data_IF_097567279369
#
_entry.id   IF_097567279369
#
_cell.length_a   1.000
_cell.length_b   1.000
_cell.length_c   1.000
_cell.angle_alpha   90.00
_cell.angle_beta   90.00
_cell.angle_gamma   90.00
#
_symmetry.space_group_name_H-M   'P 1'
#
loop_
_entity.id
_entity.type
_entity.pdbx_description
1 polymer ?
#
# COMPACT_ATOMS: atom_id res chain seq x y z
N UNK A 1 -69.67 -37.77 22.07
CA UNK A 1 -69.01 -38.18 20.81
C UNK A 1 -68.05 -37.25 20.32
N UNK A 2 -66.51 -37.66 20.50
CA UNK A 2 -65.39 -36.91 20.51
C UNK A 2 -64.97 -37.35 19.00
N UNK A 3 -63.50 -36.64 18.22
CA UNK A 3 -63.59 -36.28 16.50
C UNK A 3 -62.90 -37.21 16.20
N UNK A 4 -62.67 -37.45 14.79
CA UNK A 4 -61.38 -37.14 13.65
C UNK A 4 -61.71 -36.41 12.09
N UNK A 5 -60.47 -35.94 11.77
CA UNK A 5 -59.50 -36.05 11.60
C UNK A 5 -59.59 -35.91 10.14
N UNK A 6 -58.00 -35.05 9.51
CA UNK A 6 -57.92 -34.48 8.16
C UNK A 6 -57.23 -35.67 7.42
N UNK A 7 -57.29 -35.98 6.53
CA UNK A 7 -56.17 -36.64 5.44
C UNK A 7 -54.97 -35.82 5.26
N UNK A 8 -54.10 -36.84 5.74
CA UNK A 8 -52.75 -36.96 4.83
C UNK A 8 -52.02 -36.45 3.98
N UNK A 9 -51.06 -35.61 4.72
CA UNK A 9 -49.64 -35.10 3.95
C UNK A 9 -48.97 -35.84 3.12
N UNK A 10 -48.33 -35.82 2.24
CA UNK A 10 -47.85 -36.71 1.46
C UNK A 10 -45.79 -36.50 1.66
N UNK A 11 -45.55 -37.39 2.61
CA UNK A 11 -44.05 -37.46 2.34
C UNK A 11 -43.72 -37.98 1.13
N UNK A 12 -42.78 -37.27 0.52
CA UNK A 12 -42.16 -37.49 -0.20
C UNK A 12 -40.37 -37.95 0.16
N UNK A 13 -40.55 -39.39 -0.06
CA UNK A 13 -39.08 -40.37 0.10
C UNK A 13 -37.75 -39.24 -0.68
N UNK A 14 -36.72 -39.46 0.62
CA UNK A 14 -35.36 -38.68 -0.05
C UNK A 14 -34.42 -39.53 -1.13
N UNK A 15 -34.45 -38.38 -2.29
CA UNK A 15 -33.68 -39.18 -3.74
C UNK A 15 -32.38 -39.61 -3.52
N UNK A 16 -31.46 -40.42 -3.60
CA UNK A 16 -30.61 -41.53 -3.54
C UNK A 16 -29.55 -40.44 -4.03
N UNK A 17 -28.09 -40.24 -2.96
CA UNK A 17 -27.19 -39.88 -2.77
C UNK A 17 -26.07 -40.37 -4.09
N UNK A 18 -25.64 -39.63 -4.96
CA UNK A 18 -24.46 -40.15 -5.87
C UNK A 18 -23.08 -39.85 -5.18
N UNK A 19 -21.98 -40.96 -5.61
CA UNK A 19 -20.63 -40.92 -5.44
C UNK A 19 -19.83 -39.82 -5.38
N UNK A 20 -19.04 -39.30 -4.21
CA UNK A 20 -18.16 -38.30 -4.66
C UNK A 20 -16.93 -38.16 -5.24
N UNK A 21 -16.60 -37.72 -6.46
CA UNK A 21 -15.73 -37.93 -7.11
C UNK A 21 -14.08 -37.20 -6.30
N UNK A 22 -13.51 -38.14 -5.65
CA UNK A 22 -12.01 -37.20 -5.08
C UNK A 22 -11.28 -36.75 -6.22
N UNK A 23 -11.32 -35.92 -6.36
CA UNK A 23 -10.14 -35.00 -6.94
C UNK A 23 -8.81 -34.70 -6.42
N UNK A 24 -8.04 -35.65 -6.71
CA UNK A 24 -6.87 -35.33 -5.68
C UNK A 24 -5.77 -33.68 -5.94
N UNK A 25 -5.70 -33.56 -5.15
CA UNK A 25 -5.20 -31.84 -4.93
C UNK A 25 -3.71 -31.69 -5.76
N UNK A 26 -3.35 -31.92 -7.33
CA UNK A 26 -2.61 -31.43 -7.61
C UNK A 26 -1.88 -30.36 -7.15
N UNK A 27 -0.86 -29.58 -6.74
CA UNK A 27 0.00 -28.90 -6.25
C UNK A 27 -0.25 -27.81 -7.77
N UNK A 28 -0.40 -27.27 -8.08
CA UNK A 28 -0.54 -26.15 -9.04
C UNK A 28 0.19 -24.72 -8.43
N UNK A 29 1.79 -25.18 -8.50
CA UNK A 29 2.35 -23.72 -8.54
C UNK A 29 1.66 -22.46 -9.23
N UNK A 30 0.87 -21.59 -8.99
CA UNK A 30 0.11 -20.47 -9.55
C UNK A 30 1.51 -19.87 -9.52
N UNK A 31 2.67 -19.29 -10.56
CA UNK A 31 3.70 -18.30 -10.80
C UNK A 31 2.79 -16.89 -10.33
N UNK A 32 2.99 -16.12 -9.54
CA UNK A 32 2.36 -15.07 -9.49
C UNK A 32 2.50 -14.05 -10.50
N UNK A 33 1.66 -14.14 -11.71
CA UNK A 33 1.88 -13.01 -12.50
C UNK A 33 1.29 -11.53 -12.27
N UNK A 34 1.90 -11.19 -11.30
CA UNK A 34 1.76 -9.98 -11.25
C UNK A 34 2.83 -8.87 -11.33
N UNK A 35 2.64 -7.75 -11.93
CA UNK A 35 3.93 -6.58 -12.07
C UNK A 35 4.77 -6.87 -11.22
N UNK A 36 6.28 -6.00 -11.72
CA UNK A 36 6.80 -6.12 -11.29
C UNK A 36 7.50 -5.67 -10.07
N UNK A 37 7.16 -5.41 -8.68
CA UNK A 37 7.27 -4.94 -7.34
C UNK A 37 6.44 -5.66 -6.11
N UNK A 38 5.57 -6.71 -6.34
CA UNK A 38 5.00 -7.44 -5.54
C UNK A 38 5.56 -8.45 -4.30
N UNK A 39 7.26 -8.50 -4.79
CA UNK A 39 7.91 -9.78 -3.87
C UNK A 39 8.40 -9.21 -2.24
N UNK A 40 7.26 -7.87 -2.47
CA UNK A 40 7.89 -7.32 -0.73
C UNK A 40 6.73 -7.22 0.37
N UNK A 41 5.27 -7.31 -0.36
CA UNK A 41 4.27 -7.21 0.28
C UNK A 41 3.92 -5.41 0.42
N UNK A 42 4.69 -4.21 -0.57
CA UNK A 42 4.52 -3.22 -0.80
C UNK A 42 4.02 -2.96 -1.82
N UNK A 43 3.16 -1.60 -1.88
CA UNK A 43 2.67 -1.73 -3.32
C UNK A 43 3.23 0.17 -3.73
N UNK A 44 3.35 0.01 -4.64
CA UNK A 44 3.70 1.55 -5.29
C UNK A 44 2.25 2.55 -4.64
N UNK A 45 2.72 3.85 -4.44
CA UNK A 45 1.63 4.38 -3.52
C UNK A 45 0.74 4.68 -4.88
N UNK A 46 0.95 4.79 -6.62
CA UNK A 46 0.00 5.05 -7.24
C UNK A 46 -0.31 3.58 -7.92
N UNK A 47 -1.61 3.74 -8.17
CA UNK A 47 -2.47 2.68 -8.61
C UNK A 47 -1.79 1.96 -10.35
N UNK A 48 -1.48 2.96 -10.54
CA UNK A 48 -0.61 2.72 -11.92
C UNK A 48 0.61 2.02 -12.25
N UNK A 49 1.57 2.20 -13.45
CA UNK A 49 2.74 1.89 -13.66
C UNK A 49 3.80 3.47 -13.46
N UNK A 50 4.00 3.39 -11.89
CA UNK A 50 4.58 4.31 -11.02
C UNK A 50 6.34 4.54 -11.56
N UNK A 51 6.36 5.74 -12.57
CA UNK A 51 7.79 5.90 -12.76
C UNK A 51 8.13 7.15 -11.62
N UNK A 52 9.04 6.63 -11.63
CA UNK A 52 10.21 8.10 -10.51
C UNK A 52 10.65 8.75 -11.70
N UNK A 53 10.24 10.30 -11.08
CA UNK A 53 10.65 11.81 -11.84
C UNK A 53 11.98 11.84 -11.34
N UNK A 54 12.09 12.40 -9.91
CA UNK A 54 13.18 12.22 -8.67
C UNK A 54 13.23 11.37 -7.67
N UNK A 55 14.32 11.06 -8.14
CA UNK A 55 15.24 9.95 -6.61
C UNK A 55 15.38 10.68 -5.55
N UNK A 56 15.33 10.06 -4.21
CA UNK A 56 15.81 10.35 -3.07
C UNK A 56 17.40 10.58 -3.00
N UNK A 57 17.80 11.97 -2.68
CA UNK A 57 18.96 12.88 -2.23
C UNK A 57 19.01 13.47 -1.12
N UNK A 58 19.32 12.44 0.02
CA UNK A 58 18.78 13.26 1.12
C UNK A 58 20.06 14.64 1.84
N UNK A 59 19.45 15.12 2.16
CA UNK A 59 20.26 16.45 2.99
C UNK A 59 21.48 15.81 3.70
N UNK A 60 22.71 16.37 3.50
CA UNK A 60 23.95 15.80 4.24
C UNK A 60 23.49 16.46 6.10
N UNK A 61 22.31 17.65 6.17
CA UNK A 61 21.97 17.44 7.28
C UNK A 61 20.38 17.84 7.38
N UNK A 62 19.62 17.48 8.66
CA UNK A 62 18.40 17.38 8.33
C UNK A 62 17.87 18.59 8.29
N UNK A 63 18.40 19.61 8.00
CA UNK A 63 17.45 21.11 8.23
C UNK A 63 17.88 21.40 6.56
N UNK A 64 18.97 21.52 5.82
CA UNK A 64 19.16 21.59 4.35
C UNK A 64 18.57 21.02 3.77
N UNK A 65 19.00 21.77 2.32
CA UNK A 65 18.30 21.75 0.91
C UNK A 65 18.67 20.09 0.51
N UNK A 66 17.74 18.89 0.08
CA UNK A 66 17.70 18.27 -0.43
C UNK A 66 16.24 17.24 -0.69
N UNK A 67 16.26 16.32 -1.23
CA UNK A 67 15.03 15.70 -1.44
C UNK A 67 14.89 14.42 -0.58
N UNK A 68 13.85 14.44 0.67
CA UNK A 68 13.72 13.57 1.62
C UNK A 68 12.86 12.11 0.98
N UNK A 69 12.51 11.81 -0.59
CA UNK A 69 11.47 11.00 -0.79
C UNK A 69 12.25 10.71 -1.95
N UNK A 70 10.67 10.01 -3.21
CA UNK A 70 10.76 10.01 -4.62
C UNK A 70 9.53 10.62 -4.64
N UNK A 71 9.81 12.02 -6.13
CA UNK A 71 8.49 12.01 -6.71
C UNK A 71 8.57 10.90 -7.56
N UNK A 72 7.08 10.59 -8.14
CA UNK A 72 6.43 9.93 -8.68
C UNK A 72 5.77 10.55 -9.74
N UNK A 73 6.10 10.65 -11.29
CA UNK A 73 4.72 11.11 -11.84
C UNK A 73 3.19 11.16 -12.02
N UNK A 74 2.18 11.82 -11.65
CA UNK A 74 1.00 11.45 -11.73
C UNK A 74 -0.06 12.52 -12.03
N UNK A 75 -1.19 12.38 -12.18
CA UNK A 75 -2.01 13.37 -12.72
C UNK A 75 -2.94 14.44 -11.75
N UNK A 76 -3.22 15.36 -11.26
CA UNK A 76 -4.27 15.44 -10.48
C UNK A 76 -5.43 15.17 -10.42
N UNK A 77 -6.21 14.11 -9.30
CA UNK A 77 -7.05 14.12 -8.71
C UNK A 77 -7.06 12.06 -9.40
N UNK A 78 -5.56 11.84 -9.47
CA UNK A 78 -5.33 9.99 -9.52
C UNK A 78 -5.27 9.67 -8.15
N UNK A 79 -5.73 8.57 -8.33
CA UNK A 79 -5.65 7.63 -6.60
C UNK A 79 -4.62 7.79 -6.26
N UNK A 80 -4.12 7.71 -4.67
CA UNK A 80 -3.10 7.59 -4.28
C UNK A 80 -3.69 6.52 -3.34
N UNK A 81 -2.75 5.49 -3.29
CA UNK A 81 -3.08 4.04 -1.96
C UNK A 81 -1.87 4.08 -0.65
N UNK A 82 -2.31 3.65 -0.25
CA UNK A 82 -1.23 3.36 0.89
C UNK A 82 -0.10 2.12 0.30
N UNK A 83 0.87 2.49 0.81
CA UNK A 83 1.99 1.63 0.09
C UNK A 83 2.05 0.03 0.69
N UNK A 84 1.90 -0.04 2.37
CA UNK A 84 1.63 -1.14 2.95
C UNK A 84 0.86 -0.75 4.04
N UNK A 85 0.37 -1.97 4.47
CA UNK A 85 -0.81 -1.95 5.91
C UNK A 85 -0.16 -1.50 7.08
N UNK A 86 -1.36 -0.23 7.97
CA UNK A 86 -0.79 0.01 8.78
C UNK A 86 -1.87 1.34 9.51
N UNK A 87 -1.78 2.34 10.03
CA UNK A 87 -2.51 3.13 10.90
C UNK A 87 -1.81 4.55 10.31
N UNK A 88 -3.17 5.27 9.79
CA UNK A 88 -2.53 6.93 9.52
C UNK A 88 -2.73 7.78 10.48
N UNK A 89 -1.51 8.36 10.56
CA UNK A 89 -1.00 9.24 11.75
C UNK A 89 -1.32 10.97 11.01
N UNK A 90 -1.42 11.34 10.25
CA UNK A 90 -1.85 12.20 9.51
C UNK A 90 -2.54 12.43 8.67
N UNK A 91 -3.43 12.98 8.39
CA UNK A 91 -4.55 13.67 7.36
C UNK A 91 -4.67 15.16 7.05
N UNK A 92 -3.82 15.79 7.15
CA UNK A 92 -4.21 17.45 6.96
C UNK A 92 -3.10 18.15 6.09
N UNK A 93 -3.39 19.82 6.02
CA UNK A 93 -3.04 20.65 5.19
C UNK A 93 -1.68 20.86 6.55
N UNK A 94 -0.43 20.58 5.64
CA UNK A 94 0.63 21.24 6.00
C UNK A 94 1.60 22.14 5.51
N UNK A 95 2.09 23.47 5.61
CA UNK A 95 2.48 24.15 4.99
C UNK A 95 2.20 25.13 3.76
N UNK A 96 0.59 24.91 3.48
CA UNK A 96 -0.07 25.00 2.34
C UNK A 96 -0.48 23.61 1.30
N UNK A 97 -0.14 22.39 1.45
CA UNK A 97 -0.11 21.41 0.63
C UNK A 97 -0.93 20.18 1.63
N UNK A 98 -1.56 19.53 1.14
CA UNK A 98 -2.54 17.84 1.69
C UNK A 98 -1.73 17.31 1.78
N UNK A 99 -1.04 16.74 3.50
CA UNK A 99 -0.44 15.22 3.62
C UNK A 99 -1.09 14.24 4.18
N UNK A 100 -0.44 13.55 3.39
CA UNK A 100 -1.09 11.90 4.83
C UNK A 100 0.58 11.58 5.26
N UNK A 101 0.14 10.76 6.22
CA UNK A 101 1.36 9.70 6.81
C UNK A 101 0.62 8.65 7.37
N UNK A 102 1.45 7.62 7.49
CA UNK A 102 0.88 5.87 7.64
C UNK A 102 1.98 5.15 8.18
N UNK A 103 1.79 4.87 9.55
CA UNK A 103 2.62 4.26 10.33
C UNK A 103 2.41 2.88 9.72
N UNK A 104 3.84 1.95 10.08
CA UNK A 104 3.64 0.33 9.59
C UNK A 104 4.72 -0.12 10.49
N UNK A 105 4.29 -1.23 10.86
CA UNK A 105 5.36 -1.86 11.55
C UNK A 105 7.09 -1.93 11.33
N UNK A 106 7.52 -2.76 12.46
CA UNK A 106 8.75 -1.99 12.19
C UNK A 106 9.35 -0.33 12.57
N UNK A 107 8.72 0.03 12.73
CA UNK A 107 8.86 1.54 13.08
C UNK A 107 9.17 2.48 11.92
N UNK A 108 8.41 2.37 10.73
CA UNK A 108 8.49 2.22 9.23
C UNK A 108 7.59 3.37 9.41
N UNK A 109 7.55 4.80 8.67
CA UNK A 109 6.40 5.70 8.25
C UNK A 109 6.57 6.11 6.85
N UNK A 110 5.50 6.07 5.93
CA UNK A 110 5.26 6.71 4.73
C UNK A 110 4.37 7.66 4.66
N UNK A 111 5.03 9.19 3.61
CA UNK A 111 4.48 10.05 3.81
C UNK A 111 4.15 10.47 2.09
N UNK A 112 2.80 10.71 2.05
CA UNK A 112 2.53 10.75 0.98
C UNK A 112 1.84 12.51 0.81
N UNK A 113 2.02 13.55 -0.57
CA UNK A 113 2.19 14.84 -0.97
C UNK A 113 2.19 15.16 -2.25
N UNK A 114 1.30 15.84 -2.89
CA UNK A 114 0.43 16.80 -2.41
C UNK A 114 -0.91 15.55 -2.39
N UNK A 115 -1.63 15.48 -1.08
CA UNK A 115 -2.52 14.48 -1.66
C UNK A 115 -4.19 15.22 -0.79
N UNK A 116 -5.29 15.25 -1.56
CA UNK A 116 -6.46 15.36 -0.79
C UNK A 116 -7.10 14.15 0.11
N UNK A 117 -6.78 13.96 1.15
CA UNK A 117 -7.10 12.67 1.72
C UNK A 117 -8.41 12.20 1.80
N UNK A 118 -9.08 11.17 1.75
CA UNK A 118 -9.85 10.34 1.62
C UNK A 118 -10.12 9.75 3.34
N UNK A 119 -8.83 9.60 3.95
CA UNK A 119 -9.04 8.70 5.27
C UNK A 119 -8.76 9.54 6.85
N UNK A 120 -8.81 9.41 7.63
CA UNK A 120 -8.27 10.27 9.10
C UNK A 120 -7.54 9.57 9.50
N UNK A 121 -6.83 10.79 10.61
CA UNK A 121 -6.09 10.03 11.55
C UNK A 121 -6.61 8.64 12.45
N UNK A 122 -5.49 8.08 13.16
CA UNK A 122 -6.05 6.39 13.36
C UNK A 122 -6.60 5.90 13.26
N UNK A 123 -7.48 5.97 11.07
CA UNK A 123 -8.12 4.91 10.85
C UNK A 123 -6.89 3.81 10.11
N UNK A 124 -7.07 2.55 10.34
CA UNK A 124 -6.18 1.30 9.91
C UNK A 124 -6.30 1.45 8.18
N UNK A 125 -5.46 0.98 7.65
CA UNK A 125 -5.43 1.09 6.37
C UNK A 125 -4.45 -0.55 5.44
N UNK A 126 -5.03 -0.99 5.07
CA UNK A 126 -4.13 -2.05 4.00
C UNK A 126 -3.76 -1.39 3.22
N UNK A 127 -2.76 -2.58 2.65
CA UNK A 127 -1.91 -2.17 1.21
C UNK A 127 -2.57 -2.06 -0.06
N UNK A 128 -2.63 -1.02 -0.52
CA UNK A 128 -2.96 -0.72 -1.77
C UNK A 128 -4.65 -0.21 -1.43
N UNK A 129 -4.66 0.43 -0.20
CA UNK A 129 -6.28 0.79 0.13
C UNK A 129 -6.20 2.24 -0.54
N UNK A 130 -6.91 2.86 -1.30
CA UNK A 130 -7.11 4.17 -1.82
C UNK A 130 -7.08 5.04 -0.28
N UNK A 131 -6.40 5.96 -0.26
CA UNK A 131 -5.48 6.72 1.05
C UNK A 131 -6.72 8.12 0.41
N UNK A 132 -6.54 8.68 -1.01
CA UNK A 132 -6.58 10.02 -1.40
C UNK A 132 -6.65 10.63 -3.05
N UNK A 133 -6.52 11.38 -3.30
CA UNK A 133 -6.05 11.81 -4.26
C UNK A 133 -5.13 12.97 -4.73
N UNK A 134 -4.36 12.96 -5.53
CA UNK A 134 -2.99 13.99 -5.82
C UNK A 134 -4.52 15.25 -5.93
N UNK A 135 -3.79 16.18 -5.34
CA UNK A 135 -4.51 17.40 -5.55
C UNK A 135 -4.50 18.28 -6.33
N UNK A 136 -5.44 19.32 -6.98
CA UNK A 136 -4.80 19.81 -8.77
C UNK A 136 -4.07 20.45 -8.78
N UNK A 137 -3.88 21.54 -7.40
CA UNK A 137 -2.56 22.38 -7.68
C UNK A 137 -1.10 21.64 -7.04
N UNK A 138 -1.19 20.53 -7.79
CA UNK A 138 0.31 19.68 -7.63
C UNK A 138 1.42 20.14 -8.13
N UNK A 139 1.27 21.01 -9.10
CA UNK A 139 2.42 21.68 -9.96
C UNK A 139 3.24 22.39 -9.01
N UNK A 140 2.86 22.64 -7.76
CA UNK A 140 3.87 23.76 -6.63
C UNK A 140 5.02 22.74 -6.09
N UNK A 141 5.19 21.80 -6.41
CA UNK A 141 6.55 21.31 -5.65
C UNK A 141 7.26 20.83 -7.06
N UNK A 142 6.91 20.16 -8.11
CA UNK A 142 7.13 19.87 -9.24
C UNK A 142 7.37 20.49 -10.43
N UNK A 143 8.33 20.08 -11.59
CA UNK A 143 8.20 20.93 -12.42
C UNK A 143 6.78 20.57 -13.80
N UNK A 144 6.38 19.07 -13.72
CA UNK A 144 5.39 18.89 -13.63
C UNK A 144 4.49 17.98 -12.88
N UNK A 145 3.11 17.69 -12.72
CA UNK A 145 2.39 17.06 -11.60
C UNK A 145 2.87 15.64 -10.79
N UNK A 146 3.22 15.50 -9.82
CA UNK A 146 3.92 14.91 -9.25
C UNK A 146 3.10 14.30 -7.89
N UNK A 147 3.58 12.89 -7.25
CA UNK A 147 3.29 12.45 -6.09
C UNK A 147 4.72 13.01 -5.65
N UNK A 148 5.12 13.38 -4.97
CA UNK A 148 6.06 13.37 -3.24
C UNK A 148 5.96 11.90 -2.09
N UNK A 149 6.06 11.02 -2.52
CA UNK A 149 6.53 9.77 -1.80
C UNK A 149 7.94 9.73 -0.70
N UNK A 150 7.83 10.00 0.75
CA UNK A 150 8.58 10.01 1.79
C UNK A 150 8.59 8.42 2.35
N UNK A 151 9.87 7.77 2.76
CA UNK A 151 10.15 6.88 3.75
C UNK A 151 10.96 7.22 5.07
N UNK A 152 10.53 6.75 6.19
CA UNK A 152 10.94 7.10 7.61
C UNK A 152 11.38 5.73 8.59
N UNK A 153 12.43 5.79 8.89
CA UNK A 153 12.74 4.86 10.04
C UNK A 153 12.47 6.12 11.33
N UNK A 154 11.92 5.96 12.63
CA UNK A 154 11.97 6.97 13.82
C UNK A 154 11.95 8.26 12.55
N UNK A 155 12.99 8.83 12.92
CA UNK A 155 13.68 10.24 12.81
C UNK A 155 14.63 10.14 11.00
N UNK A 156 14.98 8.63 10.69
CA UNK A 156 16.15 9.10 9.63
C UNK A 156 14.89 8.38 8.46
N UNK A 157 15.38 9.75 7.17
CA UNK A 157 14.98 9.25 5.94
C UNK A 157 15.38 8.22 5.36
N UNK A 158 14.53 7.42 4.76
CA UNK A 158 15.27 6.11 3.76
C UNK A 158 14.44 6.76 2.26
N UNK A 159 15.73 5.98 1.34
CA UNK A 159 14.99 6.12 -0.06
C UNK A 159 13.94 5.14 -0.01
N UNK A 160 12.52 5.60 -0.27
CA UNK A 160 11.65 4.09 -0.58
C UNK A 160 11.30 3.65 -1.21
N UNK A 161 12.09 3.12 -2.27
CA UNK A 161 13.06 2.09 -3.25
C UNK A 161 13.19 1.33 -2.59
N UNK A 162 14.38 1.49 -1.31
CA UNK A 162 14.47 0.13 -0.63
C UNK A 162 13.13 -0.75 -0.35
N UNK A 163 11.97 -0.34 -0.18
CA UNK A 163 11.05 -1.18 0.20
C UNK A 163 10.66 -2.58 -0.90
N UNK A 164 10.89 -1.75 -1.87
CA UNK A 164 10.70 -3.00 -3.24
C UNK A 164 12.11 -3.71 -3.69
N UNK A 165 12.91 -3.79 -2.55
CA UNK A 165 14.67 -4.51 -2.26
C UNK A 165 15.17 -4.07 -3.44
N UNK A 166 15.42 -2.64 -3.96
CA UNK A 166 16.19 -1.84 -5.10
C UNK A 166 17.43 -1.20 -4.15
N UNK A 167 17.36 -1.40 -2.86
CA UNK A 167 18.41 -0.97 -2.19
C UNK A 167 19.90 -0.81 -3.19
N UNK A 168 20.26 -0.04 -3.53
CA UNK A 168 21.79 -0.01 -3.10
C UNK A 168 22.60 -1.20 -2.17
N UNK A 169 23.11 -1.95 -2.32
CA UNK A 169 23.90 -2.87 -1.10
C UNK A 169 25.13 -1.83 -1.27
N UNK A 170 25.88 -1.31 -0.23
CA UNK A 170 26.91 -1.30 -0.06
C UNK A 170 27.47 -1.38 0.98
N UNK A 171 28.78 -2.55 0.65
CA UNK A 171 30.02 -3.04 1.81
C UNK A 171 30.31 -2.42 1.97
N UNK A 172 30.58 -2.31 3.69
CA UNK A 172 31.36 -2.12 4.96
C UNK A 172 32.74 -2.36 4.42
N UNK A 173 33.50 -1.62 4.93
CA UNK A 173 34.79 -2.05 5.00
C UNK A 173 34.97 -2.87 5.92
N UNK A 174 35.09 -4.37 6.44
CA UNK A 174 35.72 -5.41 7.63
C UNK A 174 37.29 -4.47 7.38
N UNK A 175 36.97 -3.62 8.76
CA UNK A 175 38.36 -3.77 9.69
C UNK A 175 38.96 -4.39 10.35
N UNK A 176 39.94 -5.45 10.26
CA UNK A 176 40.57 -6.56 11.35
C UNK A 176 40.41 -5.69 12.95
N UNK A 177 39.33 -6.75 13.38
CA UNK A 177 40.18 -6.64 14.88
C UNK A 177 41.35 -6.46 15.24
N UNK A 178 41.39 -5.45 16.24
CA UNK A 178 43.32 -5.05 16.41
C UNK A 178 43.30 -6.20 17.64
#
# INVERSE_FOLDING_TARGET
MRPMGPPGEAVRSPEAAQPVGTVAPGLFLMRPTGPPGEASGWRWPLSGSARPTRRFDPPPQRWLAGHRGVDVAARPGEKVVAAGPGIVGLAERVAGRGVVTISHSGGLRTTYLPVRALVRPGEVVAAGQVIGVVEEDAAAHCTAPCLHWGLLRGRLYLDPLLLFGRGQVRLLPRWPAR
#
